data_IF_329529732808
#
_entry.id   IF_329529732808
#
_cell.length_a   1.000
_cell.length_b   1.000
_cell.length_c   1.000
_cell.angle_alpha   90.00
_cell.angle_beta   90.00
_cell.angle_gamma   90.00
#
_symmetry.space_group_name_H-M   'P 1'
#
loop_
_entity.id
_entity.type
_entity.pdbx_description
1 polymer ?
#
# COMPACT_ATOMS: atom_id res chain seq x y z
N UNK A 1 -10.18 12.16 6.61
CA UNK A 1 -9.18 12.12 5.68
C UNK A 1 -7.35 11.25 6.42
N UNK A 2 -7.76 11.14 7.57
CA UNK A 2 -6.39 10.53 8.40
C UNK A 2 -5.69 9.27 7.39
N UNK A 3 -6.20 8.05 6.42
CA UNK A 3 -5.70 7.19 5.85
C UNK A 3 -4.61 8.03 5.14
N UNK A 4 -5.75 8.77 4.01
CA UNK A 4 -4.64 9.00 2.78
C UNK A 4 -3.77 10.04 3.06
N UNK A 5 -3.79 11.01 3.74
CA UNK A 5 -2.54 12.32 4.42
C UNK A 5 -1.62 10.96 4.55
N UNK A 6 -1.54 9.53 5.46
CA UNK A 6 -0.75 8.75 6.05
C UNK A 6 0.28 8.12 4.54
N UNK A 7 -0.79 7.78 3.30
CA UNK A 7 -0.39 7.36 2.41
C UNK A 7 0.41 8.16 1.81
N UNK A 8 -0.07 9.45 1.81
CA UNK A 8 0.98 10.28 1.16
C UNK A 8 2.53 10.58 2.22
N UNK A 9 2.16 10.75 3.26
CA UNK A 9 3.48 10.71 4.16
C UNK A 9 4.55 9.56 4.07
N UNK A 10 3.62 8.26 3.80
CA UNK A 10 4.18 7.43 3.22
C UNK A 10 5.45 7.42 1.80
N UNK A 11 4.76 8.13 0.86
CA UNK A 11 5.10 8.24 -0.41
C UNK A 11 4.48 7.36 -1.32
N UNK A 12 3.16 7.77 -0.87
CA UNK A 12 2.01 6.72 -1.98
C UNK A 12 1.38 8.21 -2.19
N UNK A 13 1.47 8.08 -4.12
CA UNK A 13 0.11 8.62 -4.93
C UNK A 13 -1.16 8.26 -4.98
N UNK A 14 -2.44 9.00 -5.27
CA UNK A 14 -3.75 8.40 -4.93
C UNK A 14 -3.43 8.40 -6.58
N UNK A 15 -3.94 7.18 -7.30
CA UNK A 15 -3.88 6.53 -9.02
C UNK A 15 -5.25 7.90 -9.36
N UNK A 16 -4.90 8.38 -10.65
CA UNK A 16 -6.62 9.08 -11.01
C UNK A 16 -7.35 8.34 -11.72
N UNK A 17 -7.33 6.62 -11.72
CA UNK A 17 -8.06 6.32 -12.29
C UNK A 17 -9.06 6.16 -10.82
N UNK A 18 -8.58 5.71 -9.85
CA UNK A 18 -9.47 5.39 -9.00
C UNK A 18 -9.02 6.41 -7.22
N UNK A 19 -10.14 6.87 -6.78
CA UNK A 19 -9.14 7.65 -5.20
C UNK A 19 -8.74 6.66 -4.01
N UNK A 20 -9.27 5.36 -4.43
CA UNK A 20 -9.00 4.10 -3.83
C UNK A 20 -8.16 3.29 -3.95
N UNK A 21 -7.04 3.49 -5.04
CA UNK A 21 -6.05 2.93 -5.75
C UNK A 21 -4.89 3.83 -4.90
N UNK A 22 -3.51 3.54 -4.63
CA UNK A 22 -2.13 4.49 -4.41
C UNK A 22 -1.14 4.11 -4.98
N UNK A 23 -0.33 4.35 -5.06
CA UNK A 23 0.54 3.73 -5.95
C UNK A 23 1.71 4.35 -5.40
N UNK A 24 2.75 3.00 -4.68
CA UNK A 24 3.85 3.86 -3.94
C UNK A 24 5.00 2.76 -4.39
N UNK A 25 6.22 3.86 -4.80
CA UNK A 25 7.03 3.90 -5.95
C UNK A 25 8.20 4.25 -4.89
N UNK A 26 9.26 3.09 -4.61
CA UNK A 26 10.22 2.91 -3.81
C UNK A 26 11.63 2.36 -4.39
N UNK A 27 12.69 3.62 -4.51
CA UNK A 27 14.00 3.00 -5.56
C UNK A 27 14.18 1.86 -5.42
N UNK A 28 13.48 0.33 -4.30
CA UNK A 28 13.94 -1.02 -5.01
C UNK A 28 12.74 -1.61 -4.72
N UNK A 29 11.50 -1.52 -5.17
CA UNK A 29 10.12 -1.93 -5.21
C UNK A 29 9.36 -1.01 -5.75
N UNK A 30 7.70 -1.76 -6.06
CA UNK A 30 6.79 -0.43 -6.53
C UNK A 30 5.81 -1.56 -5.63
N UNK A 31 4.66 -0.95 -5.01
CA UNK A 31 3.31 -1.51 -4.09
C UNK A 31 2.35 -0.81 -4.76
N UNK A 32 1.06 -1.46 -4.92
CA UNK A 32 0.49 -0.55 -5.60
C UNK A 32 -1.00 -1.04 -4.50
N UNK A 33 -1.16 -0.33 -3.61
CA UNK A 33 -2.06 -0.20 -2.36
C UNK A 33 -3.55 -0.39 -2.84
N UNK A 34 -4.95 -0.68 -2.55
CA UNK A 34 -6.29 -0.24 -3.28
C UNK A 34 -7.36 -1.19 -1.64
N UNK A 35 -7.49 0.75 -1.45
CA UNK A 35 -8.71 1.05 -0.77
C UNK A 35 -9.67 0.05 -0.87
N UNK A 36 -9.92 -1.35 -0.38
CA UNK A 36 -11.43 -1.75 -0.35
C UNK A 36 -12.66 -1.19 0.80
N UNK A 37 -13.56 -1.91 1.03
CA UNK A 37 -14.28 -1.14 2.43
C UNK A 37 -14.19 -2.02 3.37
N UNK A 38 -13.19 -3.24 3.63
CA UNK A 38 -13.24 -3.91 4.97
C UNK A 38 -11.82 -4.02 5.10
N UNK A 39 -10.61 -3.92 3.80
CA UNK A 39 -9.30 -4.07 3.88
C UNK A 39 -8.87 -3.18 3.36
N UNK A 40 -7.53 -3.02 3.34
CA UNK A 40 -6.27 -2.38 2.59
C UNK A 40 -5.65 -3.14 2.00
N UNK A 41 -5.90 -4.06 0.54
CA UNK A 41 -5.17 -4.47 -0.38
C UNK A 41 -3.64 -3.98 -0.67
N UNK A 42 -2.33 -4.86 -0.38
CA UNK A 42 -1.31 -4.32 -0.65
C UNK A 42 -0.51 -5.03 -1.70
N UNK A 43 0.00 -4.96 -3.03
CA UNK A 43 0.33 -5.61 -3.96
C UNK A 43 2.02 -4.98 -4.17
N UNK A 44 2.75 -6.15 -3.95
CA UNK A 44 4.53 -5.99 -4.32
C UNK A 44 4.31 -6.14 -5.56
N UNK A 45 4.72 -4.98 -6.33
CA UNK A 45 5.28 -6.10 -7.87
C UNK A 45 6.75 -5.35 -7.71
N UNK A 46 7.44 -6.42 -8.51
CA UNK A 46 9.01 -6.65 -7.97
C UNK A 46 9.25 -7.09 -9.72
N UNK A 47 10.31 -6.06 -10.38
CA UNK A 47 10.71 -6.91 -11.69
C UNK A 47 11.28 -7.88 -11.51
N UNK A 48 12.06 -8.83 -10.49
CA UNK A 48 12.55 -10.03 -10.61
C UNK A 48 12.36 -11.05 -9.89
N UNK A 49 11.15 -10.96 -9.13
CA UNK A 49 10.74 -11.69 -8.16
C UNK A 49 9.27 -11.93 -8.25
N UNK A 50 8.42 -12.39 -7.41
CA UNK A 50 7.22 -13.43 -7.37
C UNK A 50 5.86 -11.87 -7.00
N UNK A 51 5.08 -11.55 -8.00
CA UNK A 51 4.31 -10.63 -7.33
C UNK A 51 3.34 -11.14 -5.54
N UNK A 52 4.53 -10.04 -4.77
CA UNK A 52 3.35 -10.84 -3.30
C UNK A 52 2.13 -9.85 -3.04
N UNK A 53 1.05 -10.30 -2.64
CA UNK A 53 0.45 -9.16 -1.82
C UNK A 53 -0.21 -9.97 -0.68
N UNK A 54 -0.94 -8.65 -0.38
CA UNK A 54 -1.47 -8.78 1.34
C UNK A 54 -2.18 -8.06 1.29
N UNK A 55 -3.50 -8.94 2.01
CA UNK A 55 -4.40 -8.10 2.75
C UNK A 55 -4.76 -7.30 4.19
N UNK A 56 -4.48 -6.27 4.44
CA UNK A 56 -4.40 -5.37 5.64
C UNK A 56 -5.65 -5.26 5.64
N UNK A 57 -5.82 -6.04 7.01
CA UNK A 57 -7.67 -5.62 7.15
C UNK A 57 -8.03 -4.24 8.06
N UNK A 58 -8.67 -3.13 8.10
CA UNK A 58 -9.03 -1.76 8.95
C UNK A 58 -8.82 -1.72 10.19
N UNK A 59 -9.15 -3.51 11.10
CA UNK A 59 -8.55 -3.65 12.29
C UNK A 59 -7.17 -3.72 12.71
N UNK A 60 -6.32 -3.12 12.06
CA UNK A 60 -5.05 -2.91 12.04
C UNK A 60 -4.50 -1.84 12.67
N UNK A 61 -3.79 -1.27 13.06
CA UNK A 61 -2.86 -0.24 13.25
C UNK A 61 -2.15 0.46 12.46
N UNK A 62 -2.54 1.34 11.88
CA UNK A 62 -1.66 2.35 10.88
C UNK A 62 0.48 1.85 10.82
N UNK A 63 0.60 2.02 12.25
CA UNK A 63 1.97 1.16 12.42
C UNK A 63 2.11 -0.06 12.00
N UNK A 64 1.39 -0.99 12.57
CA UNK A 64 1.42 -2.28 11.80
C UNK A 64 1.36 -2.68 10.26
N UNK A 65 0.32 -1.50 9.78
CA UNK A 65 0.17 -1.72 8.36
C UNK A 65 1.45 -1.08 7.57
N UNK A 66 1.74 -0.54 8.00
CA UNK A 66 3.26 0.48 7.71
C UNK A 66 4.28 -0.18 8.02
N UNK A 67 4.19 -0.82 9.14
CA UNK A 67 5.67 -2.16 8.98
C UNK A 67 5.41 -2.98 8.19
N UNK A 68 4.59 -3.45 7.60
CA UNK A 68 3.57 -4.69 6.92
C UNK A 68 4.59 -4.09 5.55
N UNK A 69 4.02 -3.13 5.15
CA UNK A 69 4.39 -2.31 3.90
C UNK A 69 5.96 -2.09 3.76
N UNK A 70 6.68 -1.76 4.85
CA UNK A 70 7.95 -1.52 4.72
C UNK A 70 8.94 -2.79 4.76
N UNK A 71 8.37 -3.70 5.54
CA UNK A 71 9.38 -5.14 5.76
C UNK A 71 9.33 -5.78 3.83
N UNK A 72 8.38 -5.21 3.15
CA UNK A 72 8.57 -5.26 2.03
C UNK A 72 8.20 -6.61 1.49
N UNK A 73 7.97 -7.62 0.53
CA UNK A 73 8.17 -8.61 -0.35
C UNK A 73 8.86 -9.55 0.26
#
# INVERSE_FOLDING_TARGET
MALEQWLRNLGAEPAPEAPSRWLLNTPTWTAELVLEQEDLRVTWLQPDDETRQCCLPYGLSRADVEAAIQAGP
#
